data_IF_148116579240
#
_entry.id   IF_148116579240
#
_cell.length_a   1.000
_cell.length_b   1.000
_cell.length_c   1.000
_cell.angle_alpha   90.00
_cell.angle_beta   90.00
_cell.angle_gamma   90.00
#
_symmetry.space_group_name_H-M   'P 1'
#
loop_
_entity.id
_entity.type
_entity.pdbx_description
1 polymer ?
#
# COMPACT_ATOMS: atom_id res chain seq x y z
N UNK A 1 18.65 7.90 -12.21
CA UNK A 1 18.28 7.93 -10.84
C UNK A 1 17.35 8.93 -10.59
N UNK A 2 15.89 8.66 -10.67
CA UNK A 2 14.71 10.08 -10.43
C UNK A 2 14.18 8.92 -10.02
N UNK A 3 13.30 9.71 -8.56
CA UNK A 3 12.45 9.52 -7.90
C UNK A 3 10.99 9.91 -8.77
N UNK A 4 9.62 9.13 -8.58
CA UNK A 4 8.92 9.26 -9.64
C UNK A 4 7.30 9.09 -7.92
N UNK A 5 6.67 10.33 -7.58
CA UNK A 5 5.91 9.92 -7.22
C UNK A 5 4.20 10.20 -7.60
N UNK A 6 3.63 9.05 -7.47
CA UNK A 6 2.69 9.06 -8.47
C UNK A 6 0.87 8.12 -8.08
N UNK A 7 -0.17 8.49 -8.48
CA UNK A 7 -1.15 7.90 -8.62
C UNK A 7 -0.67 6.00 -8.19
N UNK A 8 -1.41 5.63 -7.36
CA UNK A 8 -1.13 3.78 -7.46
C UNK A 8 -2.39 3.58 -8.53
N UNK A 9 -1.92 2.30 -9.04
CA UNK A 9 -2.53 1.60 -9.98
C UNK A 9 -2.97 0.67 -9.50
N UNK A 10 -4.42 -0.38 -9.07
CA UNK A 10 -4.46 -1.04 -7.64
C UNK A 10 -4.10 -2.43 -9.07
N UNK A 11 -4.18 -2.85 -9.94
CA UNK A 11 -4.15 -3.72 -10.71
C UNK A 11 -2.31 -4.42 -11.01
N UNK A 12 -1.56 -3.01 -10.94
CA UNK A 12 -0.21 -3.22 -11.24
C UNK A 12 0.88 -2.62 -9.88
N UNK A 13 0.29 -2.24 -9.10
CA UNK A 13 0.89 -1.56 -7.62
C UNK A 13 0.54 -2.93 -6.69
N UNK A 14 -0.31 -3.45 -6.54
CA UNK A 14 -0.76 -3.99 -5.09
C UNK A 14 0.09 -5.16 -4.63
N UNK A 15 0.76 -5.36 -5.57
CA UNK A 15 1.72 -6.64 -5.29
C UNK A 15 3.08 -6.00 -4.88
N UNK A 16 3.05 -5.28 -5.42
CA UNK A 16 4.39 -4.71 -4.84
C UNK A 16 4.30 -3.89 -2.99
N UNK A 17 3.31 -3.18 -3.16
CA UNK A 17 2.58 -2.62 -1.58
C UNK A 17 2.78 -3.34 -0.77
N UNK A 18 1.78 -4.99 -1.19
CA UNK A 18 1.74 -5.99 -0.27
C UNK A 18 3.23 -6.68 -0.12
N UNK A 19 4.29 -6.48 -0.53
CA UNK A 19 5.38 -7.09 -0.36
C UNK A 19 6.25 -6.33 0.78
N UNK A 20 5.88 -4.73 0.06
CA UNK A 20 6.76 -3.42 0.98
C UNK A 20 6.11 -3.79 2.90
N UNK A 21 4.98 -4.24 2.34
CA UNK A 21 4.25 -4.12 4.10
C UNK A 21 4.03 -4.97 5.02
N UNK A 22 4.73 -6.36 4.24
CA UNK A 22 5.00 -7.79 4.91
C UNK A 22 5.88 -7.91 5.73
N UNK A 23 7.01 -7.23 5.54
CA UNK A 23 7.69 -6.92 6.81
C UNK A 23 7.41 -6.23 7.88
N UNK A 24 6.38 -5.41 7.72
CA UNK A 24 6.12 -4.25 9.10
C UNK A 24 4.96 -5.44 9.81
N UNK A 25 4.36 -6.50 9.10
CA UNK A 25 3.49 -7.46 9.99
C UNK A 25 4.60 -8.35 10.69
N UNK A 26 4.88 -8.88 10.26
CA UNK A 26 6.45 -10.28 10.58
C UNK A 26 7.24 -9.60 11.61
N UNK A 27 7.57 -9.06 11.32
CA UNK A 27 8.65 -8.82 11.93
C UNK A 27 9.03 -7.15 13.25
N UNK A 28 8.01 -6.54 12.77
CA UNK A 28 8.56 -5.22 13.74
C UNK A 28 6.47 -5.29 14.07
N UNK A 29 6.46 -4.11 15.02
CA UNK A 29 5.61 -3.28 15.64
C UNK A 29 5.00 -2.02 15.07
N UNK A 30 5.02 -1.72 13.80
CA UNK A 30 4.71 -1.10 13.16
C UNK A 30 3.25 -1.13 12.43
N UNK A 31 2.53 -1.96 12.28
CA UNK A 31 1.42 -2.60 11.93
C UNK A 31 0.96 -3.29 13.13
N UNK A 32 -0.69 -3.34 13.53
CA UNK A 32 -1.66 -3.88 14.41
C UNK A 32 -1.98 -5.06 13.97
N UNK A 33 -1.40 -5.35 12.49
CA UNK A 33 -2.36 -6.92 11.69
C UNK A 33 -1.37 -7.64 12.15
N UNK A 34 -1.66 -9.37 12.69
CA UNK A 34 -1.35 -10.35 12.45
C UNK A 34 -0.82 -11.30 11.01
N UNK A 35 -1.44 -11.16 10.17
CA UNK A 35 -1.15 -11.77 9.23
C UNK A 35 -1.12 -10.62 7.74
N UNK A 36 0.03 -10.59 7.12
CA UNK A 36 0.40 -9.63 5.89
C UNK A 36 -0.62 -10.01 5.09
N UNK A 37 -1.73 -8.65 4.56
CA UNK A 37 -2.16 -8.83 3.37
C UNK A 37 -1.56 -9.27 2.36
N UNK A 38 -2.06 -10.20 1.02
CA UNK A 38 -1.43 -10.73 0.11
C UNK A 38 -2.06 -9.71 -1.13
N UNK A 39 -1.48 -9.72 -2.28
CA UNK A 39 -1.59 -8.88 -3.81
C UNK A 39 -2.65 -8.48 -3.36
N UNK A 40 -3.97 -9.54 -3.33
CA UNK A 40 -5.30 -9.28 -3.66
C UNK A 40 -6.10 -9.06 -2.42
N UNK A 41 -5.87 -8.96 -1.38
CA UNK A 41 -6.23 -8.00 -0.09
C UNK A 41 -5.86 -7.04 -0.27
N UNK A 42 -4.35 -6.31 -0.74
CA UNK A 42 -4.03 -4.99 -0.86
C UNK A 42 -4.63 -4.27 -2.33
N UNK A 43 -4.89 -5.25 -3.11
CA UNK A 43 -5.92 -4.16 -4.49
C UNK A 43 -7.36 -3.77 -3.89
N UNK A 44 -8.15 -5.07 -3.12
CA UNK A 44 -9.21 -4.46 -2.31
C UNK A 44 -8.86 -3.23 -1.77
N UNK A 45 -7.99 -3.39 -1.17
CA UNK A 45 -8.27 -1.91 0.06
C UNK A 45 -7.45 -0.73 -1.32
N UNK A 46 -6.90 -0.78 -2.31
CA UNK A 46 -6.85 0.37 -3.15
C UNK A 46 -7.69 0.50 -3.83
N UNK A 47 -8.60 -0.31 -4.40
CA UNK A 47 -10.32 -0.19 -5.20
C UNK A 47 -11.10 0.66 -3.95
N UNK A 48 -11.28 0.26 -2.70
CA UNK A 48 -11.82 0.62 -1.53
C UNK A 48 -11.95 2.32 -1.04
N UNK A 49 -10.40 2.53 -1.26
CA UNK A 49 -9.89 4.26 -0.65
C UNK A 49 -9.76 4.58 -1.88
N UNK A 50 -9.09 4.89 -2.91
CA UNK A 50 -8.94 5.44 -3.87
C UNK A 50 -10.05 6.23 -4.39
N UNK A 51 -10.99 5.96 -4.64
CA UNK A 51 -12.19 7.05 -4.59
C UNK A 51 -12.88 8.11 -3.80
N UNK A 52 -12.24 7.60 -2.66
CA UNK A 52 -12.31 8.82 -1.64
C UNK A 52 -11.29 9.59 -1.48
N UNK A 53 -10.07 8.66 -1.26
CA UNK A 53 -8.56 9.23 -0.60
C UNK A 53 -7.78 8.87 -1.81
N UNK A 54 -6.17 9.63 -1.56
CA UNK A 54 -5.32 9.70 -2.62
C UNK A 54 -4.33 8.09 -2.03
N UNK A 55 -4.14 7.63 -3.06
CA UNK A 55 -3.08 6.49 -3.03
C UNK A 55 -1.83 6.79 -3.72
N UNK A 56 -0.84 7.04 -3.23
CA UNK A 56 0.35 7.07 -3.71
C UNK A 56 1.67 6.07 -3.80
N UNK A 57 2.33 6.01 -4.34
CA UNK A 57 3.72 5.03 -5.11
C UNK A 57 4.66 5.95 -5.41
N UNK A 58 5.99 5.53 -4.50
CA UNK A 58 7.26 5.95 -4.52
C UNK A 58 7.97 5.17 -5.77
N UNK A 59 8.25 5.26 -7.06
CA UNK A 59 8.83 4.51 -7.94
C UNK A 59 10.15 5.09 -8.42
N UNK A 60 11.00 4.03 -8.42
CA UNK A 60 12.59 4.63 -8.60
C UNK A 60 13.21 3.01 -9.36
N UNK A 61 13.65 3.69 -10.56
CA UNK A 61 14.09 2.66 -11.43
C UNK A 61 12.85 1.36 -11.81
N UNK A 62 11.89 1.81 -12.21
CA UNK A 62 10.56 0.84 -12.80
C UNK A 62 10.20 0.32 -11.07
N UNK A 63 11.21 -0.26 -9.98
CA UNK A 63 10.43 -0.30 -9.28
C UNK A 63 9.50 0.49 -7.78
N UNK A 64 8.36 -0.37 -7.58
CA UNK A 64 7.93 0.46 -6.23
C UNK A 64 8.55 0.52 -5.40
N UNK A 65 9.15 1.40 -4.19
CA UNK A 65 10.22 1.48 -2.97
C UNK A 65 9.47 2.11 -2.08
N UNK A 66 7.96 2.14 -2.03
CA UNK A 66 7.48 2.48 -1.06
C UNK A 66 5.81 3.63 -1.28
N UNK A 67 4.92 3.48 -0.51
CA UNK A 67 3.59 3.95 -0.53
C UNK A 67 3.06 4.35 0.09
N UNK A 68 1.70 5.49 0.37
CA UNK A 68 1.40 6.21 0.95
C UNK A 68 -0.08 6.12 0.74
N UNK A 69 -1.28 5.96 1.51
CA UNK A 69 -2.53 6.43 1.43
C UNK A 69 -3.24 7.26 2.75
N UNK A 70 -4.33 7.64 1.74
CA UNK A 70 -5.53 8.02 2.63
C UNK A 70 -6.55 7.26 3.05
N UNK A 71 -7.43 6.96 4.67
CA UNK A 71 -8.67 6.26 4.91
C UNK A 71 -9.40 6.72 5.70
N UNK A 72 -10.83 6.77 5.51
CA UNK A 72 -11.51 7.26 6.59
C UNK A 72 -10.77 7.41 8.24
N UNK A 73 -10.89 8.22 8.75
CA UNK A 73 -10.71 8.41 10.26
C UNK A 73 -11.63 7.61 11.33
N UNK A 74 -11.03 6.54 12.29
CA UNK A 74 -12.02 5.89 12.96
C UNK A 74 -12.67 4.79 12.06
N UNK A 75 -12.38 4.16 11.03
CA UNK A 75 -13.17 2.81 10.50
C UNK A 75 -13.06 1.67 11.57
N UNK A 76 -12.25 1.60 12.57
CA UNK A 76 -12.69 0.62 13.64
C UNK A 76 -12.73 1.11 15.11
N UNK A 77 -13.92 0.87 15.75
CA UNK A 77 -14.34 1.68 16.76
C UNK A 77 -13.56 0.68 18.13
#
# INVERSE_FOLDING_TARGET
MALLIRPADPARDAAACAAIYAPFVTDNWVSFELDPPDAAEMERRMERYIPSHGWLVAEMDGAVIGYAYGCPHRERA
#
